data_IF_499229594842
#
_entry.id   IF_499229594842
#
_cell.length_a   1.000
_cell.length_b   1.000
_cell.length_c   1.000
_cell.angle_alpha   90.00
_cell.angle_beta   90.00
_cell.angle_gamma   90.00
#
_symmetry.space_group_name_H-M   'P 1'
#
loop_
_entity.id
_entity.type
_entity.pdbx_description
1 polymer ?
#
# COMPACT_ATOMS: atom_id res chain seq x y z
N UNK A 1 8.86 24.93 -17.52
CA UNK A 1 8.32 26.19 -16.82
C UNK A 1 7.24 26.28 -17.28
N UNK A 2 6.61 26.17 -18.73
CA UNK A 2 5.13 26.69 -18.67
C UNK A 2 4.18 25.93 -18.23
N UNK A 3 4.62 24.52 -18.10
CA UNK A 3 3.15 23.24 -18.19
C UNK A 3 3.41 23.15 -16.87
N UNK A 4 4.69 23.61 -15.57
CA UNK A 4 4.56 23.07 -14.36
C UNK A 4 3.88 24.58 -13.63
N UNK A 5 4.02 25.50 -14.78
CA UNK A 5 3.44 26.69 -13.70
C UNK A 5 1.65 26.54 -14.72
N UNK A 6 1.27 26.08 -15.29
CA UNK A 6 -0.17 26.01 -16.05
C UNK A 6 -0.96 24.73 -15.00
N UNK A 7 -0.12 23.96 -14.71
CA UNK A 7 -0.75 23.01 -13.71
C UNK A 7 -0.70 23.18 -12.38
N UNK A 8 0.54 23.58 -11.87
CA UNK A 8 0.05 24.71 -10.77
C UNK A 8 -1.12 25.08 -10.84
N UNK A 9 -1.08 26.48 -11.70
CA UNK A 9 -2.46 27.35 -11.40
C UNK A 9 -3.81 26.60 -11.71
N UNK A 10 -3.91 25.58 -12.71
CA UNK A 10 -4.89 25.12 -12.49
C UNK A 10 -5.61 24.41 -11.27
N UNK A 11 -4.19 23.78 -10.43
CA UNK A 11 -4.20 23.49 -9.31
C UNK A 11 -5.37 24.21 -8.43
N UNK A 12 -4.79 25.22 -8.60
CA UNK A 12 -5.20 26.75 -7.56
C UNK A 12 -6.72 26.77 -8.08
N UNK A 13 -7.26 26.65 -9.43
CA UNK A 13 -8.53 26.59 -9.78
C UNK A 13 -9.45 25.69 -9.83
N UNK A 14 -8.69 24.54 -10.12
CA UNK A 14 -9.92 23.48 -10.03
C UNK A 14 -9.44 22.27 -9.24
N UNK A 15 -8.91 22.77 -8.07
CA UNK A 15 -8.79 21.60 -6.80
C UNK A 15 -7.29 20.57 -6.98
N UNK A 16 -7.02 20.48 -8.38
CA UNK A 16 -5.93 19.62 -8.73
C UNK A 16 -4.58 20.72 -8.33
N UNK A 17 -3.70 19.51 -7.79
CA UNK A 17 -2.29 19.94 -7.68
C UNK A 17 -1.58 19.03 -6.01
N UNK A 18 -0.35 19.93 -5.57
CA UNK A 18 0.28 19.16 -4.45
C UNK A 18 -0.22 18.74 -3.39
N UNK A 19 -1.89 19.34 -2.88
CA UNK A 19 -2.32 19.28 -1.57
C UNK A 19 -3.24 17.66 -2.20
N UNK A 20 -3.92 17.64 -3.05
CA UNK A 20 -4.66 16.44 -3.87
C UNK A 20 -3.44 15.41 -3.23
N UNK A 21 -2.58 15.46 -3.53
CA UNK A 21 -1.58 14.21 -4.20
C UNK A 21 -0.95 13.71 -2.28
N UNK A 22 -0.86 14.77 -1.71
CA UNK A 22 -0.51 14.53 -0.59
C UNK A 22 -1.05 13.94 0.73
N UNK A 23 -2.61 14.71 0.72
CA UNK A 23 -3.81 14.40 1.26
C UNK A 23 -4.00 12.93 0.86
N UNK A 24 -3.91 12.50 -0.70
CA UNK A 24 -3.90 11.14 -0.53
C UNK A 24 -3.11 10.16 -0.52
N UNK A 25 -1.51 10.91 -0.18
CA UNK A 25 -0.39 9.60 0.07
C UNK A 25 -0.77 9.53 1.83
N UNK A 26 -0.97 10.51 2.20
CA UNK A 26 -0.53 10.15 3.97
C UNK A 26 -1.81 9.05 4.23
N UNK A 27 -3.46 8.98 3.35
CA UNK A 27 -4.39 7.90 3.56
C UNK A 27 -3.92 6.34 3.44
N UNK A 28 -2.92 6.53 2.28
CA UNK A 28 -2.09 5.32 1.59
C UNK A 28 -0.66 4.92 2.46
N UNK A 29 -0.90 6.04 3.35
CA UNK A 29 0.83 5.66 4.66
C UNK A 29 -0.15 4.87 5.88
N UNK A 30 -1.02 5.00 6.16
CA UNK A 30 -1.71 4.53 7.30
C UNK A 30 -1.73 3.00 7.07
N UNK A 31 -2.12 1.84 6.49
CA UNK A 31 -1.99 0.62 6.23
C UNK A 31 -0.74 0.28 6.50
N UNK A 32 0.63 0.71 5.59
CA UNK A 32 1.88 0.75 5.70
C UNK A 32 2.30 0.92 7.08
N UNK A 33 2.05 2.07 7.48
CA UNK A 33 2.59 2.73 8.69
C UNK A 33 2.42 1.18 9.65
N UNK A 34 1.40 0.84 10.13
CA UNK A 34 1.03 0.44 11.37
C UNK A 34 1.47 -1.33 11.06
N UNK A 35 1.23 -1.63 9.81
CA UNK A 35 2.15 -3.10 9.53
C UNK A 35 3.53 -3.04 9.11
N UNK A 36 3.71 -2.66 8.09
CA UNK A 36 5.03 -2.76 7.79
C UNK A 36 5.91 -1.86 8.41
N UNK A 37 6.07 -0.84 9.27
CA UNK A 37 7.00 -0.41 10.18
C UNK A 37 7.24 -1.62 11.15
N UNK A 38 5.71 -1.97 11.59
CA UNK A 38 6.08 -2.89 12.75
C UNK A 38 6.42 -4.00 12.41
N UNK A 39 6.44 -4.88 11.16
CA UNK A 39 7.67 -5.80 10.68
C UNK A 39 8.73 -5.85 10.71
N UNK A 40 9.20 -4.35 10.18
CA UNK A 40 10.43 -3.95 9.80
C UNK A 40 11.39 -3.76 10.73
N UNK A 41 10.50 -3.44 12.21
CA UNK A 41 11.25 -2.82 13.35
C UNK A 41 11.67 -4.03 13.89
N UNK A 42 10.57 -4.59 14.41
CA UNK A 42 11.04 -6.22 14.69
C UNK A 42 12.21 -7.01 14.04
N UNK A 43 12.26 -6.82 12.88
CA UNK A 43 12.81 -8.07 11.31
C UNK A 43 14.65 -7.50 11.66
N UNK A 44 14.78 -6.31 11.55
CA UNK A 44 16.11 -5.80 11.31
C UNK A 44 17.25 -6.34 12.75
N UNK A 45 16.67 -6.46 13.93
CA UNK A 45 17.87 -7.18 14.79
C UNK A 45 18.31 -9.03 14.70
N UNK A 46 17.59 -9.30 14.21
CA UNK A 46 17.25 -10.40 14.11
C UNK A 46 17.95 -11.09 12.98
N UNK A 47 17.70 -10.28 11.87
CA UNK A 47 18.51 -9.92 10.33
C UNK A 47 19.93 -9.92 10.54
N UNK A 48 20.08 -8.96 11.71
CA UNK A 48 21.63 -8.39 11.15
C UNK A 48 22.45 -9.21 12.34
N UNK A 49 21.51 -10.37 13.33
CA UNK A 49 22.68 -11.74 13.94
C UNK A 49 22.43 -12.47 12.72
N UNK A 50 21.76 -12.97 12.02
CA UNK A 50 21.71 -13.89 11.35
C UNK A 50 22.93 -13.54 10.18
N UNK A 51 22.89 -12.57 10.03
CA UNK A 51 23.74 -11.83 8.66
C UNK A 51 25.48 -11.79 9.43
N UNK A 52 25.21 -11.85 10.44
CA UNK A 52 26.76 -11.59 11.57
C UNK A 52 26.77 -13.45 11.52
N UNK A 53 26.00 -14.03 11.71
CA UNK A 53 26.36 -16.10 11.98
C UNK A 53 26.58 -16.22 10.56
N UNK A 54 26.62 -15.39 9.46
CA UNK A 54 26.71 -15.93 7.73
C UNK A 54 25.28 -17.07 7.56
N UNK A 55 24.57 -17.17 8.16
CA UNK A 55 23.49 -17.70 7.60
C UNK A 55 22.64 -16.91 6.84
N UNK A 56 22.95 -17.15 5.53
CA UNK A 56 22.09 -16.48 4.64
C UNK A 56 20.60 -17.04 4.31
N UNK A 57 20.93 -18.68 4.44
CA UNK A 57 19.66 -19.38 3.93
C UNK A 57 18.43 -18.83 5.03
N UNK A 58 18.91 -18.29 6.17
CA UNK A 58 18.32 -18.54 7.24
C UNK A 58 17.77 -16.73 7.17
N UNK A 59 18.29 -15.96 6.63
CA UNK A 59 18.11 -14.04 6.16
C UNK A 59 16.94 -14.18 5.11
N UNK A 60 17.16 -14.81 4.24
CA UNK A 60 16.35 -15.23 2.76
C UNK A 60 15.30 -15.72 3.52
N UNK A 61 14.77 -17.00 4.02
CA UNK A 61 14.01 -17.21 5.00
C UNK A 61 13.13 -16.34 5.95
N UNK A 62 13.54 -15.34 6.22
CA UNK A 62 12.71 -13.94 7.13
C UNK A 62 12.42 -13.40 6.42
N UNK A 63 13.10 -12.68 5.65
CA UNK A 63 12.45 -11.67 4.37
C UNK A 63 11.42 -12.36 3.51
N UNK A 64 11.07 -13.46 3.42
CA UNK A 64 10.23 -13.99 2.37
C UNK A 64 8.38 -14.26 3.54
N UNK A 65 8.89 -14.55 4.66
CA UNK A 65 8.19 -14.57 5.29
C UNK A 65 7.66 -13.39 6.07
N UNK A 66 8.23 -12.77 6.14
CA UNK A 66 8.31 -10.82 6.24
C UNK A 66 7.10 -9.92 4.76
N UNK A 67 7.26 -10.64 4.20
CA UNK A 67 7.15 -9.87 2.60
C UNK A 67 5.45 -10.57 2.68
N UNK A 68 5.38 -11.54 3.05
CA UNK A 68 4.33 -12.96 3.18
C UNK A 68 3.00 -12.42 4.16
N UNK A 69 3.56 -11.89 5.32
CA UNK A 69 2.86 -11.55 6.39
C UNK A 69 2.29 -10.01 6.29
N UNK A 70 3.43 -8.88 5.33
CA UNK A 70 2.92 -7.94 5.59
C UNK A 70 1.79 -7.79 4.29
N UNK A 71 2.33 -8.46 3.10
CA UNK A 71 0.77 -9.09 1.82
C UNK A 71 -0.43 -9.34 2.42
N UNK A 72 -0.54 -10.03 3.56
CA UNK A 72 -2.07 -10.14 4.14
C UNK A 72 -2.54 -9.24 4.61
N UNK A 73 -2.30 -7.88 5.04
CA UNK A 73 -2.95 -6.32 5.47
C UNK A 73 -2.60 -5.74 3.99
N UNK A 74 -1.35 -5.31 3.62
CA UNK A 74 -0.98 -4.40 2.51
C UNK A 74 -1.88 -4.68 1.14
N UNK A 75 -2.02 -6.08 0.66
CA UNK A 75 -2.85 -6.11 0.02
C UNK A 75 -4.18 -5.79 0.09
N UNK A 76 -5.05 -6.67 0.57
CA UNK A 76 -6.65 -6.17 0.39
C UNK A 76 -6.75 -4.45 1.20
N UNK A 77 -5.87 -4.04 1.85
CA UNK A 77 -5.60 -2.92 2.30
C UNK A 77 -5.59 -1.72 0.53
N UNK A 78 -4.68 -1.82 -0.63
CA UNK A 78 -4.22 -1.78 -1.77
C UNK A 78 -5.90 -1.87 -2.63
N UNK A 79 -6.47 -2.82 -2.53
CA UNK A 79 -8.01 -2.94 -2.91
C UNK A 79 -8.80 -2.14 -1.92
N UNK A 80 -9.00 -2.07 -0.87
CA UNK A 80 -9.86 -1.27 -0.61
C UNK A 80 -10.00 0.27 -0.89
N UNK A 81 -8.41 0.42 -0.49
CA UNK A 81 -8.26 2.12 -1.22
C UNK A 81 -8.44 2.38 -2.72
N UNK A 82 -8.24 1.45 -3.59
CA UNK A 82 -8.54 1.23 -4.97
C UNK A 82 -9.97 1.43 -5.38
N UNK A 83 -10.84 0.49 -4.77
CA UNK A 83 -12.08 0.62 -4.93
C UNK A 83 -13.24 1.60 -4.44
N UNK A 84 -12.48 2.09 -3.01
CA UNK A 84 -13.64 2.93 -2.21
C UNK A 84 -12.65 4.02 -1.51
N UNK A 85 -11.50 4.37 -2.21
CA UNK A 85 -11.01 5.75 -2.52
C UNK A 85 -11.40 6.64 -2.24
N UNK A 86 -12.52 7.01 -3.26
CA UNK A 86 -13.17 8.60 -2.96
C UNK A 86 -14.46 8.19 -1.70
N UNK A 87 -14.78 7.24 -1.51
CA UNK A 87 -15.88 7.24 -0.54
C UNK A 87 -14.98 7.42 0.65
N UNK A 88 -14.02 6.75 0.92
CA UNK A 88 -12.84 7.33 1.96
C UNK A 88 -12.70 8.37 2.03
N UNK A 89 -12.33 9.18 1.53
CA UNK A 89 -11.65 10.44 0.96
C UNK A 89 -13.19 11.75 1.30
N UNK A 90 -14.47 11.32 0.61
CA UNK A 90 -15.68 12.13 1.47
C UNK A 90 -15.80 11.89 2.20
N UNK A 91 -15.37 11.12 3.15
CA UNK A 91 -15.43 10.90 4.75
C UNK A 91 -14.91 11.45 5.69
N UNK A 92 -13.40 11.67 5.11
CA UNK A 92 -12.85 12.03 5.73
C UNK A 92 -12.25 13.40 5.59
N UNK A 93 -12.59 14.09 4.53
CA UNK A 93 -12.37 15.13 4.02
C UNK A 93 -13.83 16.06 4.11
N UNK A 94 -15.02 15.97 4.84
CA UNK A 94 -16.24 16.42 4.71
C UNK A 94 -16.02 17.81 4.88
N UNK A 95 -14.98 18.54 4.97
CA UNK A 95 -14.91 19.97 5.36
C UNK A 95 -14.86 21.27 3.52
N UNK A 96 -14.62 20.31 2.49
CA UNK A 96 -14.29 20.90 1.40
C UNK A 96 -15.30 20.38 0.12
N UNK A 97 -15.72 20.83 -1.09
CA UNK A 97 -16.24 20.69 -2.11
C UNK A 97 -16.35 19.00 -2.39
N UNK A 98 -17.00 18.77 -3.04
CA UNK A 98 -17.43 16.69 -3.07
C UNK A 98 -16.72 16.82 -4.34
N UNK A 99 -16.50 17.42 -5.09
CA UNK A 99 -15.37 17.43 -6.55
C UNK A 99 -14.25 16.97 -5.83
N UNK A 100 -13.66 18.18 -5.21
CA UNK A 100 -12.61 18.07 -4.40
C UNK A 100 -12.19 17.15 -3.59
N UNK A 101 -13.16 16.31 -2.72
CA UNK A 101 -12.75 15.04 -1.98
C UNK A 101 -12.80 14.05 -2.67
N UNK A 102 -13.39 13.83 -4.15
CA UNK A 102 -13.50 12.88 -4.91
C UNK A 102 -12.29 12.68 -5.61
N UNK A 103 -11.69 14.35 -5.90
CA UNK A 103 -10.08 14.14 -7.33
C UNK A 103 -9.20 13.63 -5.95
N UNK A 104 -9.64 13.81 -4.88
CA UNK A 104 -8.62 13.03 -3.71
C UNK A 104 -8.38 11.82 -3.81
N UNK A 105 -9.66 10.82 -3.69
CA UNK A 105 -10.17 9.43 -3.59
C UNK A 105 -9.23 8.94 -5.19
N UNK A 106 -9.26 9.87 -6.37
CA UNK A 106 -9.05 9.15 -7.79
C UNK A 106 -7.14 9.27 -7.11
N UNK A 107 -7.11 10.02 -6.85
CA UNK A 107 -5.09 10.32 -6.58
C UNK A 107 -5.23 9.06 -5.68
N UNK A 108 -5.71 8.83 -4.70
CA UNK A 108 -5.85 7.73 -3.34
C UNK A 108 -5.45 6.17 -4.73
N UNK A 109 -6.25 6.05 -5.19
CA UNK A 109 -6.66 4.62 -5.92
C UNK A 109 -5.56 4.50 -7.19
N UNK A 110 -4.88 5.58 -7.61
CA UNK A 110 -3.47 5.90 -8.33
C UNK A 110 -2.49 5.02 -7.59
N UNK A 111 -2.14 5.68 -6.24
CA UNK A 111 -1.07 5.71 -5.44
C UNK A 111 -1.24 4.20 -4.93
N UNK A 112 -3.00 3.80 -4.50
CA UNK A 112 -2.70 2.12 -3.98
C UNK A 112 -2.61 0.92 -4.57
N UNK A 113 -2.14 1.61 -6.15
CA UNK A 113 -1.63 0.49 -6.62
C UNK A 113 0.20 0.02 -6.74
N UNK A 114 0.76 1.17 -6.09
CA UNK A 114 1.95 0.92 -5.46
C UNK A 114 2.01 0.49 -4.46
N UNK A 115 1.01 0.52 -3.24
CA UNK A 115 1.09 0.36 -1.86
C UNK A 115 1.85 -0.85 -1.39
N UNK A 116 1.46 -2.03 -1.93
CA UNK A 116 2.09 -3.52 -1.72
C UNK A 116 3.43 -3.86 -2.25
N UNK A 117 3.94 -2.84 -3.77
CA UNK A 117 5.48 -2.69 -4.02
C UNK A 117 6.13 -1.85 -2.70
N UNK A 118 5.64 -1.05 -2.71
CA UNK A 118 6.17 0.22 -1.79
C UNK A 118 6.83 -0.50 -0.40
N UNK A 119 5.64 -1.23 0.21
CA UNK A 119 5.91 -2.18 1.53
C UNK A 119 6.86 -3.37 1.34
N UNK A 120 6.90 -3.69 0.09
CA UNK A 120 7.76 -5.01 0.30
C UNK A 120 9.02 -4.53 -0.27
N UNK A 121 9.41 -3.18 -0.61
CA UNK A 121 10.65 -2.71 -0.90
C UNK A 121 11.24 -2.16 0.56
N UNK A 122 10.77 -1.60 1.86
CA UNK A 122 10.99 -1.34 2.47
C UNK A 122 11.46 -2.36 3.60
N UNK A 123 11.11 -3.84 3.24
CA UNK A 123 11.08 -4.77 4.10
C UNK A 123 12.34 -5.48 3.54
N UNK A 124 12.64 -5.25 2.07
CA UNK A 124 13.78 -5.86 1.69
C UNK A 124 15.24 -4.65 1.66
N UNK A 125 15.14 -3.44 2.05
CA UNK A 125 16.07 -2.82 2.39
C UNK A 125 16.55 -2.28 3.89
N UNK A 126 15.75 -3.41 4.95
CA UNK A 126 16.68 -4.20 5.86
C UNK A 126 17.39 -5.43 5.96
N UNK A 127 17.04 -6.19 4.51
CA UNK A 127 18.00 -7.07 3.88
C UNK A 127 19.58 -6.49 3.84
N UNK A 128 19.33 -5.18 2.87
CA UNK A 128 20.63 -4.52 2.74
C UNK A 128 21.40 -3.82 4.06
N UNK A 129 20.40 -3.46 5.01
CA UNK A 129 21.55 -3.19 6.44
C UNK A 129 21.85 -3.98 7.14
N UNK A 130 20.88 -4.88 7.14
CA UNK A 130 21.46 -6.53 7.83
C UNK A 130 22.61 -6.95 7.23
N UNK A 131 22.98 -6.66 5.91
CA UNK A 131 24.53 -6.65 5.60
C UNK A 131 25.76 -5.77 5.38
N UNK A 132 25.26 -4.73 5.90
CA UNK A 132 25.87 -3.46 5.98
C UNK A 132 26.20 -2.92 4.87
N UNK A 133 24.83 -3.14 3.63
CA UNK A 133 25.82 -2.61 1.95
C UNK A 133 24.40 -1.21 2.41
N UNK A 134 25.26 -0.21 2.80
CA UNK A 134 24.04 0.66 2.32
C UNK A 134 24.45 1.49 0.56
N UNK A 135 25.63 1.17 0.41
CA UNK A 135 25.80 1.43 -0.91
C UNK A 135 24.70 0.79 -1.79
N UNK A 136 24.42 -0.39 -2.04
CA UNK A 136 23.72 -0.91 -2.95
C UNK A 136 22.61 -0.56 -2.59
N UNK A 137 21.67 -0.59 -1.47
CA UNK A 137 20.23 0.40 -1.01
C UNK A 137 20.53 1.35 -1.70
N UNK A 138 21.38 2.59 -1.33
CA UNK A 138 21.50 3.76 -1.87
C UNK A 138 21.57 3.55 -3.76
N UNK A 139 21.85 2.60 -4.20
CA UNK A 139 21.50 2.90 -5.87
C UNK A 139 20.20 2.23 -6.03
N UNK A 140 19.72 1.01 -5.06
CA UNK A 140 18.62 0.90 -5.06
C UNK A 140 17.31 1.80 -5.41
N UNK A 141 17.33 2.78 -4.62
CA UNK A 141 16.64 4.08 -4.21
C UNK A 141 16.96 5.30 -5.02
N UNK A 142 17.63 5.42 -5.72
CA UNK A 142 18.29 6.32 -6.37
C UNK A 142 17.15 5.72 -7.90
N UNK A 143 17.73 4.04 -8.67
CA UNK A 143 16.67 3.93 -9.67
C UNK A 143 15.21 4.48 -9.39
N UNK A 144 14.54 3.87 -8.41
CA UNK A 144 13.09 4.04 -8.06
C UNK A 144 13.01 5.71 -8.46
N UNK A 145 13.69 6.17 -7.71
CA UNK A 145 13.64 7.56 -7.80
C UNK A 145 13.60 8.31 -8.90
N UNK A 146 14.31 7.96 -10.20
CA UNK A 146 14.96 8.32 -11.14
C UNK A 146 14.16 7.91 -12.18
N UNK A 147 13.19 6.64 -12.14
CA UNK A 147 11.84 6.30 -13.11
C UNK A 147 10.88 7.25 -11.93
N UNK A 148 10.53 7.37 -10.77
CA UNK A 148 9.47 7.86 -10.55
C UNK A 148 9.49 9.60 -11.40
N UNK A 149 10.49 10.39 -11.04
CA UNK A 149 10.93 11.42 -11.55
C UNK A 149 10.45 11.84 -12.92
N UNK A 150 11.25 10.92 -14.03
CA UNK A 150 10.66 10.42 -15.72
C UNK A 150 9.49 9.98 -15.67
N UNK A 151 8.91 9.24 -15.32
CA UNK A 151 7.88 9.10 -15.45
C UNK A 151 6.71 10.29 -14.91
N UNK A 152 6.99 10.97 -13.90
CA UNK A 152 6.53 12.52 -13.65
C UNK A 152 6.14 13.25 -14.57
N UNK A 153 7.38 13.38 -14.98
CA UNK A 153 8.31 14.37 -16.33
C UNK A 153 7.06 14.04 -17.35
N UNK A 154 7.17 12.83 -17.59
CA UNK A 154 6.16 12.08 -19.26
C UNK A 154 5.09 12.40 -18.90
N UNK A 155 4.20 12.32 -17.74
CA UNK A 155 2.69 13.14 -17.33
C UNK A 155 2.76 14.40 -17.51
N UNK A 156 3.15 14.95 -16.62
CA UNK A 156 3.15 16.32 -16.95
C UNK A 156 3.27 16.58 -18.21
N UNK A 157 4.21 16.20 -19.63
CA UNK A 157 3.73 16.59 -20.58
C UNK A 157 3.42 16.52 -21.35
N UNK A 158 2.62 14.86 -21.20
CA UNK A 158 1.84 14.60 -22.18
C UNK A 158 0.13 14.51 -21.74
N UNK A 159 0.06 14.55 -20.40
CA UNK A 159 -1.53 14.78 -19.84
C UNK A 159 -1.86 16.05 -19.54
N UNK A 160 -3.41 15.89 -19.50
CA UNK A 160 -4.22 17.28 -19.47
C UNK A 160 -3.90 17.73 -17.99
N UNK A 161 -3.88 19.36 -17.48
CA UNK A 161 -3.58 19.42 -16.18
C UNK A 161 -4.38 19.14 -15.21
N UNK A 162 -5.39 18.97 -15.51
CA UNK A 162 -6.72 18.03 -14.47
C UNK A 162 -6.77 16.41 -13.79
N UNK A 163 -5.71 16.09 -14.64
CA UNK A 163 -5.50 14.32 -14.58
C UNK A 163 -3.84 14.47 -13.96
N UNK A 164 -2.83 15.65 -13.93
CA UNK A 164 -1.27 15.28 -14.03
C UNK A 164 -1.22 14.23 -12.48
N UNK A 165 -2.07 15.04 -11.25
CA UNK A 165 -2.22 14.51 -10.23
C UNK A 165 -2.21 13.55 -9.98
N UNK A 166 -3.10 12.61 -10.74
CA UNK A 166 -3.44 11.19 -10.81
C UNK A 166 -2.18 10.40 -11.39
N UNK A 167 -1.59 11.15 -12.47
CA UNK A 167 -0.59 10.52 -13.16
C UNK A 167 0.50 10.58 -12.66
N UNK A 168 0.95 11.36 -11.61
CA UNK A 168 2.22 11.18 -10.37
C UNK A 168 1.66 10.01 -9.42
N UNK A 169 0.62 9.43 -9.13
CA UNK A 169 -0.12 8.53 -8.18
C UNK A 169 0.39 6.81 -9.06
N UNK A 170 0.09 7.57 -10.81
CA UNK A 170 0.70 5.86 -11.37
C UNK A 170 2.06 6.05 -11.24
N UNK A 171 2.68 7.35 -11.43
CA UNK A 171 4.03 7.10 -11.42
C UNK A 171 4.84 6.27 -10.47
N UNK A 172 3.95 6.53 -8.96
CA UNK A 172 4.72 6.58 -8.01
C UNK A 172 4.26 4.58 -7.85
N UNK A 173 3.02 4.24 -8.31
CA UNK A 173 3.49 2.92 -8.52
C UNK A 173 3.97 1.98 -8.98
N UNK A 174 4.02 2.73 -10.36
CA UNK A 174 4.77 1.58 -11.72
C UNK A 174 6.47 1.47 -11.41
N UNK A 175 6.80 3.08 -10.43
CA UNK A 175 8.13 3.56 -10.17
C UNK A 175 8.72 2.31 -8.90
N UNK A 176 7.78 2.03 -7.78
CA UNK A 176 8.08 1.04 -7.12
C UNK A 176 7.69 -0.26 -7.23
N UNK A 177 6.65 -1.03 -8.16
CA UNK A 177 6.71 -2.20 -9.03
C UNK A 177 8.39 -2.50 -9.55
N UNK A 178 8.54 -1.60 -10.87
CA UNK A 178 9.83 -1.80 -11.16
C UNK A 178 10.82 -1.49 -9.95
N UNK A 179 11.08 -0.66 -9.75
CA UNK A 179 12.05 -0.80 -8.46
C UNK A 179 12.26 -2.37 -7.45
N UNK A 180 10.89 -3.13 -7.84
CA UNK A 180 10.60 -3.80 -6.52
C UNK A 180 11.49 -4.91 -7.46
N UNK A 181 11.71 -4.84 -8.59
CA UNK A 181 11.97 -6.21 -9.20
C UNK A 181 13.87 -5.32 -9.38
N UNK A 182 14.15 -4.90 -9.45
CA UNK A 182 15.75 -4.30 -9.10
C UNK A 182 15.92 -4.59 -7.96
N UNK A 183 15.43 -3.83 -6.74
CA UNK A 183 15.78 -4.33 -5.67
C UNK A 183 15.80 -5.81 -5.09
N UNK A 184 14.94 -6.59 -5.31
CA UNK A 184 14.90 -8.00 -4.76
C UNK A 184 16.36 -8.55 -6.23
N UNK A 185 16.53 -7.84 -7.20
CA UNK A 185 17.89 -8.85 -7.85
C UNK A 185 18.92 -8.32 -7.03
N UNK A 186 19.17 -6.66 -7.03
CA UNK A 186 20.32 -6.78 -6.48
C UNK A 186 20.62 -7.26 -5.08
N UNK A 187 19.32 -7.40 -3.96
CA UNK A 187 19.42 -8.44 -2.72
C UNK A 187 19.81 -9.86 -2.99
N UNK A 188 19.17 -9.92 -4.38
CA UNK A 188 19.71 -11.60 -4.50
C UNK A 188 20.93 -11.58 -4.80
N UNK A 189 22.33 -10.71 -4.75
CA UNK A 189 23.53 -11.13 -4.63
C UNK A 189 24.47 -11.48 -3.77
N UNK A 190 23.25 -11.14 -2.42
CA UNK A 190 23.78 -11.28 -0.94
C UNK A 190 22.88 -12.27 -0.59
N UNK A 191 22.28 -12.69 -1.09
CA UNK A 191 21.02 -13.92 -0.35
C UNK A 191 20.62 -14.78 -1.56
N UNK A 192 21.54 -14.92 -2.16
CA UNK A 192 20.87 -15.88 -3.56
C UNK A 192 19.59 -15.62 -4.41
N UNK A 193 19.62 -16.28 -5.59
CA UNK A 193 18.31 -16.35 -5.90
C UNK A 193 16.81 -16.02 -5.22
N UNK A 194 15.71 -15.40 -5.10
CA UNK A 194 14.42 -15.71 -4.54
C UNK A 194 13.66 -16.46 -5.69
N UNK A 195 13.19 -17.52 -5.25
CA UNK A 195 12.31 -18.17 -5.73
C UNK A 195 10.73 -17.87 -5.65
N UNK A 196 10.38 -17.13 -6.92
CA UNK A 196 9.87 -15.87 -6.62
C UNK A 196 8.17 -16.56 -6.88
N UNK A 197 8.06 -17.87 -7.02
CA UNK A 197 6.72 -18.75 -7.11
C UNK A 197 5.89 -18.84 -5.82
N UNK A 198 6.62 -18.46 -4.70
CA UNK A 198 6.44 -18.95 -3.88
C UNK A 198 5.75 -17.71 -3.00
N UNK A 199 6.70 -16.40 -3.11
CA UNK A 199 5.57 -15.75 -2.31
C UNK A 199 4.43 -14.41 -3.77
N UNK A 200 5.22 -15.02 -5.09
CA UNK A 200 3.79 -13.89 -5.94
C UNK A 200 2.78 -15.00 -6.04
N UNK A 201 2.81 -16.32 -5.58
CA UNK A 201 1.62 -17.03 -6.23
C UNK A 201 0.50 -16.90 -4.63
N UNK A 202 1.10 -16.33 -3.14
CA UNK A 202 0.42 -16.24 -1.98
C UNK A 202 -0.26 -14.81 -2.67
N UNK A 203 0.33 -13.68 -3.16
CA UNK A 203 0.08 -12.53 -2.78
C UNK A 203 -0.95 -12.32 -4.40
N UNK A 204 -0.68 -13.25 -5.60
CA UNK A 204 -2.06 -13.64 -6.61
C UNK A 204 -3.29 -14.15 -5.61
N UNK A 205 -3.11 -15.00 -4.58
CA UNK A 205 -4.55 -15.31 -3.68
C UNK A 205 -5.17 -14.31 -3.15
N UNK A 206 -3.82 -13.38 -2.33
CA UNK A 206 -4.57 -12.53 -1.69
C UNK A 206 -5.06 -11.80 -2.48
N UNK A 207 -4.13 -11.16 -3.94
CA UNK A 207 -5.55 -10.15 -4.62
C UNK A 207 -6.62 -10.87 -4.88
N UNK A 208 -6.86 -12.20 -5.49
CA UNK A 208 -8.29 -12.97 -6.03
C UNK A 208 -8.99 -12.91 -4.96
N UNK A 209 -8.50 -13.39 -4.01
CA UNK A 209 -9.64 -12.74 -2.09
C UNK A 209 -10.21 -11.96 -2.19
N UNK A 210 -9.11 -10.91 -2.49
CA UNK A 210 -9.65 -9.32 -1.87
C UNK A 210 -10.39 -8.53 -2.79
N UNK A 211 -10.30 -8.66 -4.20
CA UNK A 211 -11.14 -8.25 -5.33
C UNK A 211 -12.79 -9.26 -5.01
N UNK A 212 -12.43 -10.39 -5.01
CA UNK A 212 -13.46 -11.18 -4.97
C UNK A 212 -14.92 -11.00 -3.46
N UNK A 213 -13.93 -10.78 -2.53
CA UNK A 213 -14.63 -10.30 -1.43
C UNK A 213 -15.35 -8.95 -1.50
N UNK A 214 -14.65 -7.52 -2.40
CA UNK A 214 -15.22 -6.49 -1.98
C UNK A 214 -15.93 -6.11 -3.24
N UNK A 215 -15.64 -5.95 -4.38
CA UNK A 215 -16.07 -5.97 -6.17
C UNK A 215 -17.88 -6.13 -6.12
N UNK A 216 -18.52 -6.85 -4.96
CA UNK A 216 -20.06 -7.41 -4.76
C UNK A 216 -20.09 -5.69 -4.03
N UNK A 217 -19.37 -5.14 -3.36
CA UNK A 217 -19.80 -3.82 -2.43
C UNK A 217 -19.54 -2.89 -3.27
N UNK A 218 -18.87 -3.16 -3.94
CA UNK A 218 -18.80 -1.77 -5.11
C UNK A 218 -19.36 -1.48 -5.46
N UNK A 219 -19.73 -2.72 -6.76
CA UNK A 219 -20.84 -3.02 -7.50
C UNK A 219 -22.05 -2.54 -6.85
N UNK A 220 -22.05 -2.81 -5.56
CA UNK A 220 -23.43 -2.42 -4.88
C UNK A 220 -23.47 -0.51 -4.36
N UNK A 221 -22.12 -0.28 -3.92
CA UNK A 221 -22.14 1.29 -4.02
C UNK A 221 -22.79 2.08 -5.40
N UNK A 222 -21.95 1.46 -6.43
CA UNK A 222 -21.82 1.75 -7.97
C UNK A 222 -23.61 2.33 -8.71
N UNK A 223 -24.29 1.01 -8.01
CA UNK A 223 -26.12 1.16 -8.64
C UNK A 223 -26.93 1.49 -7.57
N UNK A 224 -26.21 2.09 -6.14
CA UNK A 224 -27.12 2.92 -5.31
C UNK A 224 -26.77 4.13 -5.59
N UNK A 225 -25.78 4.62 -6.32
CA UNK A 225 -25.69 5.76 -6.94
C UNK A 225 -24.68 6.54 -5.41
N UNK A 226 -24.14 6.37 -4.78
CA UNK A 226 -23.15 6.45 -3.19
C UNK A 226 -22.17 7.43 -3.97
N UNK A 227 -21.45 7.12 -4.86
CA UNK A 227 -20.45 7.83 -5.56
C UNK A 227 -21.31 9.22 -6.22
N UNK A 228 -22.43 9.27 -6.08
CA UNK A 228 -22.98 10.52 -7.06
C UNK A 228 -23.83 11.56 -5.89
N UNK A 229 -24.14 10.96 -5.12
CA UNK A 229 -24.72 11.69 -3.87
C UNK A 229 -24.33 12.40 -2.66
N UNK A 230 -24.44 13.19 -2.48
CA UNK A 230 -23.92 14.71 -1.35
C UNK A 230 -24.69 14.33 -0.11
N UNK A 231 -24.31 12.63 0.23
CA UNK A 231 -24.19 12.67 1.56
C UNK A 231 -24.80 13.37 2.72
N UNK A 232 -25.18 13.43 3.49
CA UNK A 232 -24.78 13.74 4.86
C UNK A 232 -23.65 12.83 5.53
N UNK A 233 -22.93 13.45 6.26
CA UNK A 233 -21.42 13.18 7.01
C UNK A 233 -21.92 11.82 7.70
N UNK A 234 -22.54 11.51 8.47
CA UNK A 234 -23.05 10.49 8.91
C UNK A 234 -23.54 9.62 7.93
N UNK A 235 -24.33 9.60 6.97
CA UNK A 235 -24.50 8.40 6.46
C UNK A 235 -23.15 7.36 5.39
N UNK A 236 -22.63 8.66 4.83
CA UNK A 236 -21.27 8.69 4.67
C UNK A 236 -20.19 7.69 5.47
N UNK A 237 -20.28 8.15 6.46
CA UNK A 237 -19.36 7.13 7.55
C UNK A 237 -20.14 5.58 7.86
N UNK A 238 -21.39 5.41 7.69
CA UNK A 238 -22.28 3.83 7.83
C UNK A 238 -21.91 3.47 6.38
N UNK A 239 -22.32 4.18 5.28
CA UNK A 239 -21.52 3.45 4.09
C UNK A 239 -20.50 2.96 3.56
N UNK A 240 -19.75 3.79 4.37
CA UNK A 240 -17.89 3.79 4.06
C UNK A 240 -17.66 2.17 5.13
N UNK A 241 -18.42 2.34 6.35
CA UNK A 241 -18.35 1.57 7.23
C UNK A 241 -18.57 -0.06 6.98
N UNK A 242 -20.08 -0.12 6.55
CA UNK A 242 -20.44 -0.88 5.74
C UNK A 242 -20.00 -1.84 4.20
N UNK A 243 -19.35 -1.21 3.69
CA UNK A 243 -18.32 -1.73 2.92
C UNK A 243 -17.17 -2.30 3.19
N UNK A 244 -16.57 -1.52 4.16
CA UNK A 244 -14.83 -2.04 4.68
C UNK A 244 -15.65 -3.00 5.65
N UNK A 245 -16.51 -3.23 6.55
CA UNK A 245 -16.88 -4.42 7.46
C UNK A 245 -17.10 -5.52 6.47
N UNK A 246 -18.46 -5.45 5.52
CA UNK A 246 -18.62 -6.46 5.06
C UNK A 246 -17.48 -6.89 3.53
N UNK A 247 -16.84 -6.23 3.14
CA UNK A 247 -15.85 -6.60 2.05
C UNK A 247 -14.25 -6.78 3.04
N UNK A 248 -14.53 -6.14 4.33
CA UNK A 248 -12.89 -7.53 5.26
C UNK A 248 -13.52 -8.53 5.60
N UNK A 249 -14.85 -8.86 6.65
CA UNK A 249 -15.35 -10.05 6.62
C UNK A 249 -15.44 -10.95 5.45
N UNK A 250 -15.69 -10.45 4.36
CA UNK A 250 -15.67 -11.70 3.09
C UNK A 250 -14.45 -12.18 3.11
N UNK A 251 -13.55 -10.48 3.07
CA UNK A 251 -11.95 -11.00 2.59
C UNK A 251 -11.67 -12.26 3.60
N UNK A 252 -11.36 -12.00 5.27
CA UNK A 252 -11.52 -13.22 5.91
C UNK A 252 -11.78 -14.48 5.55
N UNK A 253 -13.25 -14.88 5.28
CA UNK A 253 -13.98 -15.81 4.60
C UNK A 253 -13.04 -16.63 3.79
N UNK A 254 -12.84 -15.80 2.68
CA UNK A 254 -12.50 -16.07 1.53
C UNK A 254 -10.92 -16.51 1.40
N UNK A 255 -10.32 -15.96 2.13
CA UNK A 255 -8.70 -16.16 2.39
C UNK A 255 -8.67 -17.22 3.58
N UNK A 256 -9.51 -17.92 4.53
CA UNK A 256 -9.88 -18.67 4.79
C UNK A 256 -9.65 -19.91 4.39
N UNK A 257 -10.69 -19.99 3.08
CA UNK A 257 -11.14 -20.82 2.47
C UNK A 257 -10.10 -21.34 0.78
N UNK A 258 -9.08 -20.68 1.08
CA UNK A 258 -7.80 -20.52 -0.03
C UNK A 258 -6.75 -20.83 0.98
N UNK A 259 -6.60 -21.29 2.10
CA UNK A 259 -5.61 -21.93 2.91
C UNK A 259 -4.61 -21.00 2.92
N UNK A 260 -5.03 -19.53 2.94
CA UNK A 260 -3.97 -18.55 3.34
C UNK A 260 -3.51 -18.55 5.01
N UNK A 261 -2.33 -19.74 5.30
CA UNK A 261 -1.49 -19.95 6.30
C UNK A 261 -1.02 -18.57 7.17
N UNK A 262 -0.67 -17.53 6.56
CA UNK A 262 -0.24 -16.53 7.40
C UNK A 262 -1.54 -15.66 8.35
N UNK A 263 -2.38 -15.80 7.58
CA UNK A 263 -3.58 -15.71 8.62
C UNK A 263 -4.38 -15.78 10.00
N UNK A 264 -3.90 -17.00 10.18
CA UNK A 264 -3.61 -17.99 11.29
C UNK A 264 -2.57 -17.38 12.14
N UNK A 265 -1.14 -16.72 11.68
CA UNK A 265 -0.17 -16.46 12.19
C UNK A 265 -1.00 -14.90 13.05
N UNK A 266 -1.97 -14.48 12.09
CA UNK A 266 -2.24 -12.99 12.68
C UNK A 266 -2.90 -12.79 13.33
N UNK A 267 -3.55 -13.70 13.44
CA UNK A 267 -5.12 -14.14 14.83
C UNK A 267 -4.23 -14.33 15.82
N UNK A 268 -3.01 -15.28 16.08
CA UNK A 268 -2.35 -15.53 16.99
C UNK A 268 -1.67 -14.55 17.68
N UNK A 269 -1.04 -13.47 17.19
CA UNK A 269 -0.34 -12.32 17.13
C UNK A 269 -1.45 -11.06 17.99
N UNK A 270 -2.45 -11.01 17.20
CA UNK A 270 -3.83 -10.17 17.54
C UNK A 270 -4.17 -10.73 19.07
N UNK A 271 -4.52 -11.97 19.46
CA UNK A 271 -4.39 -12.73 20.28
C UNK A 271 -3.49 -12.57 21.54
N UNK A 272 -2.56 -12.22 21.29
CA UNK A 272 -1.31 -12.28 21.95
C UNK A 272 -1.45 -11.03 22.83
N UNK A 273 -1.39 -10.24 21.61
CA UNK A 273 -1.45 -8.43 21.98
C UNK A 273 -2.97 -8.16 23.16
N UNK A 274 -3.91 -8.70 22.95
CA UNK A 274 -5.23 -8.38 23.37
C UNK A 274 -5.18 -9.11 24.98
N UNK A 275 -4.12 -10.51 24.99
CA UNK A 275 -3.61 -11.28 26.58
C UNK A 275 -2.72 -9.95 27.31
N UNK A 276 -2.22 -9.28 26.85
CA UNK A 276 -1.12 -8.63 27.42
C UNK A 276 -1.83 -7.62 27.91
N UNK A 277 -2.81 -6.86 27.13
CA UNK A 277 -3.09 -5.81 27.55
C UNK A 277 -3.85 -6.05 28.96
N UNK A 278 -4.80 -7.36 28.85
CA UNK A 278 -5.37 -7.72 30.32
C UNK A 278 -4.67 -8.23 31.52
N UNK A 279 -3.80 -8.37 31.13
CA UNK A 279 -2.53 -8.93 32.34
C UNK A 279 -1.89 -7.26 32.91
N UNK A 280 -2.08 -6.34 32.07
CA UNK A 280 -1.30 -5.05 32.18
C UNK A 280 -2.50 -4.15 32.88
N UNK A 281 -3.80 -4.18 32.78
CA UNK A 281 -4.71 -4.08 33.69
C UNK A 281 -5.12 -4.66 34.67
N UNK A 282 -4.58 -5.70 34.94
CA UNK A 282 -5.01 -6.59 36.52
C UNK A 282 -3.42 -6.44 37.54
N UNK A 283 -2.52 -5.16 36.83
CA UNK A 283 -1.56 -5.05 38.29
C UNK A 283 -1.81 -3.11 38.25
#
# INVERSE_FOLDING_TARGET
TSAAVRSAQAGITTGVGFTPFTSAYYIMLLPYSIVTISIVTALLPHLSKLAIEKNVTEVKKQLIRAIRMCGVVTVPSSVALLLFGSLMTEVLYFGISLQDSRYIGYVLSALSLGLVAFSINLILIRGFNAFEDTKTQVISILIINIISSVLSYVFLATVKSEHVTIGLGIAFAVSYIIGLVVTISLLGKHVGKFEYSHFLGQHLRLYLASFTAMLPFFALAYFLGWNNDDAKPLIGVLRLAFVLAGGGAGFLVIAHALKITEIATLKEFAISLLSKRKSARKR
#
